data_IF_139696999408
#
_entry.id   IF_139696999408
#
_cell.length_a   1.000
_cell.length_b   1.000
_cell.length_c   1.000
_cell.angle_alpha   90.00
_cell.angle_beta   90.00
_cell.angle_gamma   90.00
#
_symmetry.space_group_name_H-M   'P 1'
#
loop_
_entity.id
_entity.type
_entity.pdbx_description
1 polymer ?
#
# COMPACT_ATOMS: atom_id res chain seq x y z
N UNK A 1 -0.46 3.04 -7.91
CA UNK A 1 -1.21 3.15 -9.33
C UNK A 1 -1.19 4.52 -9.02
N UNK A 2 -1.62 5.26 -10.50
CA UNK A 2 -2.15 6.42 -10.70
C UNK A 2 -3.47 6.51 -10.88
N UNK A 3 -4.00 6.07 -9.99
CA UNK A 3 -5.95 5.95 -10.38
C UNK A 3 -6.35 6.03 -8.63
N UNK A 4 -6.93 6.83 -8.68
CA UNK A 4 -8.02 6.97 -7.31
C UNK A 4 -8.63 5.42 -6.79
N UNK A 5 -9.02 5.50 -5.84
CA UNK A 5 -10.05 4.52 -5.29
C UNK A 5 -9.31 2.77 -5.35
N UNK A 6 -8.32 2.77 -5.68
CA UNK A 6 -7.73 1.17 -6.32
C UNK A 6 -7.29 0.19 -4.47
N UNK A 7 -7.37 0.96 -3.42
CA UNK A 7 -7.84 0.56 -2.38
C UNK A 7 -6.43 0.76 -1.49
N UNK A 8 -5.14 1.64 -2.13
CA UNK A 8 -4.49 1.56 -1.44
C UNK A 8 -3.79 1.45 -0.02
N UNK A 9 -4.54 2.77 0.55
CA UNK A 9 -4.46 2.93 2.31
C UNK A 9 -5.39 1.98 2.42
N UNK A 10 -6.41 1.19 2.53
CA UNK A 10 -6.57 0.05 2.98
C UNK A 10 -5.82 -1.24 2.80
N UNK A 11 -4.76 -2.04 1.41
CA UNK A 11 -3.92 -2.69 2.15
C UNK A 11 -3.08 -1.80 2.90
N UNK A 12 -2.29 -0.48 2.70
CA UNK A 12 -1.10 -0.14 3.69
C UNK A 12 -1.65 0.10 4.93
N UNK A 13 -3.06 -0.01 5.37
CA UNK A 13 -3.45 -0.28 6.80
C UNK A 13 -3.37 -1.43 7.06
N UNK A 14 -3.65 -2.84 6.53
CA UNK A 14 -3.96 -3.99 6.69
C UNK A 14 -2.44 -4.64 6.36
N UNK A 15 -1.91 -4.45 5.14
CA UNK A 15 -0.74 -4.81 5.47
C UNK A 15 0.32 -4.66 6.93
N UNK A 16 0.36 -3.22 7.17
CA UNK A 16 1.10 -2.51 8.33
C UNK A 16 0.41 -3.57 9.43
N UNK A 17 -0.34 -3.48 9.99
CA UNK A 17 -1.37 -4.31 11.28
C UNK A 17 -1.21 -5.80 10.96
N UNK A 18 -0.92 -6.08 9.99
CA UNK A 18 -0.58 -8.09 9.64
C UNK A 18 0.75 -8.04 9.87
N UNK A 19 1.62 -7.44 9.84
CA UNK A 19 3.42 -7.54 9.64
C UNK A 19 3.27 -7.32 11.51
N UNK A 20 2.52 -6.63 12.17
CA UNK A 20 2.27 -6.20 13.79
C UNK A 20 2.32 -7.41 14.26
N UNK A 21 0.93 -7.91 13.63
CA UNK A 21 0.31 -9.47 14.18
C UNK A 21 1.67 -10.52 14.45
N UNK A 22 2.76 -10.21 13.46
CA UNK A 22 3.65 -11.22 13.05
C UNK A 22 4.81 -10.65 14.29
N UNK A 23 4.78 -10.18 15.42
CA UNK A 23 5.68 -9.55 16.14
C UNK A 23 6.41 -9.02 15.66
N UNK A 24 6.42 -8.06 14.59
CA UNK A 24 7.54 -6.98 13.93
C UNK A 24 6.89 -5.47 14.67
N UNK A 25 7.98 -4.54 14.59
CA UNK A 25 7.76 -3.44 15.01
C UNK A 25 7.60 -2.74 13.39
N UNK A 26 6.46 -1.91 13.51
CA UNK A 26 6.02 -1.42 12.15
C UNK A 26 5.30 0.44 12.50
N UNK A 27 5.87 1.02 11.43
CA UNK A 27 5.48 2.45 10.87
C UNK A 27 5.13 2.12 9.55
N UNK A 28 3.54 2.74 9.90
CA UNK A 28 2.92 3.15 8.09
C UNK A 28 3.20 4.68 8.39
N UNK A 29 3.19 5.15 7.07
CA UNK A 29 3.57 6.70 6.66
C UNK A 29 2.63 7.20 5.65
N UNK A 30 1.72 7.90 6.31
CA UNK A 30 0.67 8.02 4.52
C UNK A 30 1.34 9.72 4.09
N UNK A 31 1.41 9.34 3.13
CA UNK A 31 1.79 10.34 2.22
C UNK A 31 0.80 11.07 1.35
N UNK A 32 -0.30 10.72 1.17
CA UNK A 32 -1.39 11.14 0.73
C UNK A 32 -2.14 12.14 1.07
N UNK A 33 -1.78 13.51 0.55
CA UNK A 33 -2.86 14.86 0.94
C UNK A 33 -4.04 14.88 1.55
N UNK A 34 -5.13 13.59 0.79
CA UNK A 34 -6.19 13.70 1.28
C UNK A 34 -6.16 12.74 2.98
N UNK A 35 -5.06 12.22 3.11
CA UNK A 35 -5.21 11.48 4.77
C UNK A 35 -6.49 10.48 4.76
N UNK A 36 -6.21 9.56 3.62
CA UNK A 36 -7.37 8.46 4.02
C UNK A 36 -6.79 7.63 5.21
N UNK A 37 -5.24 6.82 5.04
CA UNK A 37 -5.42 6.00 6.13
C UNK A 37 -4.95 6.80 7.31
N UNK A 38 -4.73 7.92 7.63
CA UNK A 38 -4.71 8.55 9.01
C UNK A 38 -6.41 8.74 9.40
N UNK A 39 -6.74 9.63 8.60
CA UNK A 39 -8.42 9.65 9.12
C UNK A 39 -8.70 8.42 9.12
N UNK A 40 -8.54 7.13 8.27
CA UNK A 40 -9.63 5.82 8.39
C UNK A 40 -8.40 5.16 9.75
N UNK A 41 -7.31 5.61 10.79
CA UNK A 41 -7.27 5.37 11.58
C UNK A 41 -8.02 6.02 12.73
N UNK A 42 -8.53 7.06 12.59
CA UNK A 42 -9.18 8.03 13.71
C UNK A 42 -7.86 9.39 13.64
N UNK A 43 -6.87 9.36 13.23
CA UNK A 43 -6.12 10.32 13.22
C UNK A 43 -6.59 12.08 12.95
N UNK A 44 -7.93 12.08 13.12
CA UNK A 44 -8.42 13.62 12.44
C UNK A 44 -7.53 14.56 12.88
N UNK A 45 -7.41 14.32 14.52
CA UNK A 45 -6.99 15.86 14.68
C UNK A 45 -5.68 16.16 14.47
N UNK A 46 -5.11 14.63 14.29
CA UNK A 46 -3.82 15.14 13.41
C UNK A 46 -3.59 15.65 12.20
N UNK A 47 -4.22 15.24 11.55
CA UNK A 47 -4.78 15.06 9.79
C UNK A 47 -5.12 17.17 9.78
N UNK A 48 -5.98 17.43 10.52
CA UNK A 48 -6.27 19.04 10.63
C UNK A 48 -5.56 20.32 11.47
N UNK A 49 -5.24 19.28 12.86
CA UNK A 49 -4.28 20.45 13.80
C UNK A 49 -3.36 20.05 14.02
N UNK A 50 -2.79 19.64 13.58
CA UNK A 50 -1.13 19.30 14.48
C UNK A 50 -0.23 20.46 14.08
N UNK A 51 0.59 20.61 14.93
CA UNK A 51 1.67 22.01 14.75
C UNK A 51 2.58 21.62 14.04
N UNK A 52 2.97 20.00 14.57
CA UNK A 52 4.34 19.70 13.80
C UNK A 52 4.33 18.33 12.77
N UNK A 53 4.87 18.41 11.69
CA UNK A 53 4.58 17.58 10.66
C UNK A 53 5.62 17.08 9.71
N UNK A 54 5.80 15.92 8.90
CA UNK A 54 6.68 16.08 7.95
C UNK A 54 7.64 17.24 7.30
N UNK A 55 6.94 18.14 7.38
CA UNK A 55 7.59 19.26 6.45
C UNK A 55 8.92 19.62 7.89
N UNK A 56 8.45 19.56 9.35
CA UNK A 56 9.14 20.15 10.41
C UNK A 56 10.77 19.20 9.85
N UNK A 57 10.24 17.90 9.75
CA UNK A 57 11.43 16.94 9.45
C UNK A 57 12.29 17.03 8.49
N UNK A 58 11.66 17.32 7.50
CA UNK A 58 12.15 17.84 6.30
C UNK A 58 12.70 19.51 5.67
N UNK A 59 12.59 20.04 6.69
CA UNK A 59 13.04 21.10 6.16
C UNK A 59 13.88 21.97 7.53
N UNK A 60 12.94 21.34 8.60
CA UNK A 60 13.44 22.37 10.03
C UNK A 60 14.40 21.17 10.98
N UNK A 61 15.25 20.17 10.58
CA UNK A 61 15.95 19.54 11.32
C UNK A 61 15.13 19.06 12.44
N UNK A 62 13.42 18.82 12.33
CA UNK A 62 13.02 18.19 13.40
C UNK A 62 13.17 16.62 13.62
N UNK A 63 13.18 16.07 14.77
CA UNK A 63 13.16 14.63 14.90
C UNK A 63 12.60 13.66 14.27
N UNK A 64 12.33 12.34 13.32
CA UNK A 64 11.54 12.21 12.92
C UNK A 64 10.49 11.41 13.66
N UNK A 65 11.06 10.86 14.60
CA UNK A 65 9.69 10.16 15.88
C UNK A 65 9.01 11.45 16.83
N UNK A 66 9.30 12.99 16.75
CA UNK A 66 8.23 13.72 16.97
C UNK A 66 6.79 13.67 16.68
N UNK A 67 6.78 13.04 15.17
CA UNK A 67 5.67 13.06 14.50
C UNK A 67 5.04 11.68 14.26
N UNK A 68 5.93 10.84 15.06
CA UNK A 68 4.68 9.49 15.13
C UNK A 68 4.14 9.23 15.82
N UNK A 69 3.41 8.59 16.27
CA UNK A 69 2.39 8.62 17.03
C UNK A 69 2.16 6.69 17.36
N UNK A 70 1.60 6.33 18.53
CA UNK A 70 1.12 4.60 18.70
C UNK A 70 -0.43 4.97 17.76
N UNK A 71 -1.12 3.77 17.28
CA UNK A 71 -1.93 3.60 16.45
C UNK A 71 -2.98 2.67 17.74
N UNK A 72 -2.27 2.48 19.03
CA UNK A 72 -3.33 1.37 19.83
C UNK A 72 -3.53 -0.21 18.85
N UNK A 73 -3.09 -0.40 17.90
CA UNK A 73 -3.05 -1.53 17.27
C UNK A 73 -1.89 -2.37 16.96
N UNK A 74 -0.57 -1.85 17.57
CA UNK A 74 0.71 -2.68 17.67
C UNK A 74 1.86 -2.28 16.65
N UNK A 75 1.18 -1.40 15.71
CA UNK A 75 2.33 -0.60 15.14
C UNK A 75 1.82 1.30 15.09
N UNK A 76 3.04 1.73 15.07
CA UNK A 76 2.83 3.15 14.76
C UNK A 76 2.30 3.79 13.69
N UNK A 77 2.34 5.57 13.16
CA UNK A 77 1.39 5.91 12.34
C UNK A 77 2.64 7.39 12.27
N UNK A 78 3.15 7.23 10.94
CA UNK A 78 3.44 9.14 11.22
C UNK A 78 2.38 9.08 10.12
N UNK A 79 1.38 10.07 10.57
CA UNK A 79 -0.16 10.49 9.68
C UNK A 79 0.20 11.45 8.58
N UNK A 80 -0.67 11.76 7.87
CA UNK A 80 -1.11 12.48 7.03
C UNK A 80 -1.14 13.81 7.65
N UNK A 81 -1.52 14.91 6.79
CA UNK A 81 -1.45 16.27 6.80
C UNK A 81 -2.55 17.51 5.81
N UNK A 82 -2.76 18.41 6.50
CA UNK A 82 -3.54 19.24 5.51
C UNK A 82 -2.28 20.18 4.82
N UNK A 83 -1.58 20.10 5.75
CA UNK A 83 0.01 21.02 5.30
C UNK A 83 0.71 20.18 4.18
N UNK A 84 0.19 19.07 3.81
CA UNK A 84 1.36 17.79 3.10
C UNK A 84 1.36 18.38 1.61
N UNK A 85 0.67 19.24 1.21
CA UNK A 85 0.57 20.12 -0.31
C UNK A 85 1.48 20.89 -0.41
N UNK A 86 1.43 21.91 0.90
CA UNK A 86 2.36 23.02 0.98
C UNK A 86 3.74 22.53 1.49
N UNK A 87 4.25 21.25 2.13
CA UNK A 87 5.53 20.39 1.79
C UNK A 87 5.77 20.04 0.57
N UNK A 88 4.91 19.40 0.13
CA UNK A 88 4.90 18.95 -1.69
C UNK A 88 5.63 19.96 -2.94
N UNK A 89 4.80 21.55 -2.47
CA UNK A 89 5.25 22.35 -2.89
C UNK A 89 6.95 22.90 -2.55
N UNK A 90 7.18 22.68 -1.28
CA UNK A 90 8.61 23.23 -0.92
C UNK A 90 9.67 22.77 -1.24
N UNK A 91 9.01 21.19 -1.39
CA UNK A 91 10.09 20.28 -2.18
C UNK A 91 10.74 20.59 -4.03
N UNK A 92 9.68 21.13 -4.78
CA UNK A 92 9.82 21.63 -5.89
C UNK A 92 10.96 23.07 -5.69
N UNK A 93 10.39 24.06 -5.11
CA UNK A 93 11.09 25.30 -5.01
C UNK A 93 12.19 25.63 -4.05
N UNK A 94 12.68 25.03 -3.25
CA UNK A 94 13.56 25.06 -2.28
C UNK A 94 14.84 24.14 -3.04
N UNK A 95 15.70 24.97 -2.57
CA UNK A 95 17.15 24.32 -3.24
C UNK A 95 17.62 22.85 -2.22
N UNK A 96 16.75 22.12 -2.49
CA UNK A 96 16.73 20.78 -1.36
C UNK A 96 17.97 20.02 -2.01
N UNK A 97 18.43 19.89 -1.55
CA UNK A 97 20.05 18.62 -1.75
C UNK A 97 19.00 16.91 -2.05
N UNK A 98 19.18 16.60 -3.33
CA UNK A 98 18.20 15.26 -3.35
C UNK A 98 16.91 15.16 -3.29
N UNK A 99 16.35 15.96 -3.79
CA UNK A 99 14.68 16.40 -2.90
C UNK A 99 13.87 14.92 -3.49
N UNK A 100 14.24 14.17 -4.18
CA UNK A 100 13.32 12.93 -4.31
C UNK A 100 13.72 11.65 -3.24
N UNK A 101 14.68 12.16 -2.18
CA UNK A 101 15.22 11.12 -0.78
C UNK A 101 15.06 11.74 0.15
N UNK A 102 14.36 12.71 0.30
CA UNK A 102 14.05 13.37 1.84
C UNK A 102 13.65 12.27 2.69
N UNK A 103 12.50 11.58 2.20
CA UNK A 103 11.76 11.11 2.77
C UNK A 103 13.00 9.48 3.59
N UNK A 104 13.51 9.16 2.60
CA UNK A 104 14.66 8.41 2.52
C UNK A 104 15.82 8.39 3.72
N UNK A 105 16.16 9.93 3.44
CA UNK A 105 17.62 10.26 4.68
C UNK A 105 17.22 10.74 5.82
N UNK A 106 15.65 11.26 5.63
CA UNK A 106 15.15 12.42 6.70
C UNK A 106 14.21 11.27 7.93
N UNK A 107 13.88 10.04 7.50
CA UNK A 107 13.46 9.43 8.14
C UNK A 107 13.23 7.72 8.13
N UNK A 108 13.42 7.40 7.20
CA UNK A 108 13.59 5.54 6.94
C UNK A 108 14.79 5.32 7.32
N UNK A 109 16.16 6.28 6.74
CA UNK A 109 17.67 5.62 7.30
C UNK A 109 17.62 5.94 8.76
N UNK A 110 16.98 6.63 9.58
CA UNK A 110 17.47 6.96 11.11
C UNK A 110 16.35 5.96 11.88
N UNK A 111 15.20 5.76 10.95
CA UNK A 111 14.13 4.51 11.84
C UNK A 111 14.16 3.04 11.45
N UNK A 112 14.88 2.78 10.47
CA UNK A 112 14.89 1.38 9.96
C UNK A 112 15.87 0.84 10.39
N UNK A 113 15.41 -0.38 10.85
CA UNK A 113 16.75 -1.20 11.62
C UNK A 113 16.76 -1.49 13.20
N UNK A 114 16.88 0.24 13.43
CA UNK A 114 17.23 0.41 14.64
C UNK A 114 15.82 0.76 15.73
N UNK A 115 14.81 1.24 15.04
CA UNK A 115 13.29 1.25 15.60
C UNK A 115 12.40 0.38 15.07
N UNK A 116 12.22 0.29 13.57
CA UNK A 116 11.45 -0.60 13.05
C UNK A 116 11.85 -1.56 12.22
N UNK A 117 11.29 -2.78 11.92
CA UNK A 117 11.36 -3.98 11.10
C UNK A 117 10.97 -3.58 9.72
N UNK A 118 9.82 -2.85 9.92
CA UNK A 118 9.41 -2.37 8.72
C UNK A 118 8.18 -0.70 8.84
N UNK A 119 8.66 -0.26 7.09
CA UNK A 119 7.99 0.73 7.13
C UNK A 119 7.03 0.45 6.07
N UNK A 120 6.21 1.00 6.10
CA UNK A 120 4.71 0.97 4.98
C UNK A 120 4.39 2.17 4.22
N UNK A 121 4.67 2.86 3.26
CA UNK A 121 3.61 4.34 2.53
C UNK A 121 2.72 3.73 2.18
N UNK A 122 1.52 4.42 2.45
CA UNK A 122 0.80 4.97 1.53
C UNK A 122 0.75 6.44 1.09
N UNK A 123 0.97 5.99 -0.40
CA UNK A 123 0.91 6.92 -1.43
C UNK A 123 0.04 7.54 -2.55
N UNK A 124 0.10 8.87 -2.56
CA UNK A 124 -0.83 9.60 -3.15
C UNK A 124 -1.31 8.45 -4.72
N UNK A 125 -2.60 8.85 -5.37
CA UNK A 125 -3.02 8.46 -6.22
C UNK A 125 -2.55 8.88 -7.84
N UNK A 126 -1.82 9.98 -7.77
CA UNK A 126 -1.07 10.68 -8.65
C UNK A 126 0.06 10.55 -8.37
N UNK A 127 1.05 11.14 -9.87
CA UNK A 127 2.49 11.53 -9.82
C UNK A 127 3.14 12.65 -9.16
N UNK A 128 3.69 12.48 -7.95
CA UNK A 128 3.70 13.66 -6.96
C UNK A 128 5.65 13.51 -6.38
N UNK A 129 6.06 14.39 -5.92
CA UNK A 129 7.08 14.61 -5.29
C UNK A 129 7.47 13.69 -4.64
N UNK A 130 6.24 13.81 -3.50
CA UNK A 130 5.91 12.75 -2.40
C UNK A 130 5.89 11.12 -2.81
N UNK A 131 5.05 10.96 -4.32
CA UNK A 131 5.53 9.43 -4.56
C UNK A 131 6.97 9.33 -4.99
N UNK A 132 7.40 10.34 -5.68
CA UNK A 132 9.03 9.93 -5.89
C UNK A 132 9.58 9.94 -4.98
N UNK A 133 9.38 10.40 -3.66
CA UNK A 133 10.06 10.29 -2.16
C UNK A 133 9.76 8.67 -1.79
N UNK A 134 8.32 8.47 -1.54
CA UNK A 134 7.69 7.16 -1.29
C UNK A 134 8.51 6.20 -1.79
N UNK A 135 8.97 6.19 -3.01
CA UNK A 135 9.40 5.17 -4.18
C UNK A 135 11.03 4.56 -4.02
N UNK A 136 11.64 6.17 -3.89
CA UNK A 136 12.80 6.15 -3.66
C UNK A 136 13.25 5.50 -2.04
N UNK A 137 12.28 5.80 -0.99
CA UNK A 137 12.55 5.25 0.32
C UNK A 137 12.55 3.53 0.03
N UNK A 138 11.90 3.31 -0.40
CA UNK A 138 10.70 1.86 0.08
C UNK A 138 11.11 0.80 -0.61
N UNK A 139 11.65 1.14 -1.69
CA UNK A 139 11.82 0.32 -3.13
C UNK A 139 11.29 -0.58 -3.44
N UNK A 140 10.57 -1.74 -2.59
CA UNK A 140 9.61 -2.51 -2.62
C UNK A 140 8.12 -2.27 -2.51
N UNK A 141 7.42 -2.97 -3.98
CA UNK A 141 6.08 -1.99 -4.10
C UNK A 141 5.09 -3.37 -4.02
N UNK A 142 4.22 -3.03 -3.25
CA UNK A 142 2.54 -3.85 -3.09
C UNK A 142 1.69 -3.09 -4.76
N UNK A 143 1.15 -3.81 -5.28
CA UNK A 143 0.83 -3.17 -6.41
C UNK A 143 -0.65 -3.24 -6.88
N UNK A 144 -1.76 -2.57 -6.17
CA UNK A 144 -3.41 -2.55 -6.23
C UNK A 144 -3.44 -2.76 -7.42
N UNK A 145 -4.82 -3.49 -7.80
CA UNK A 145 -5.45 -3.62 -9.01
C UNK A 145 -6.95 -3.72 -9.12
N UNK A 146 -7.59 -2.35 -9.08
CA UNK A 146 -9.06 -2.32 -9.13
C UNK A 146 -9.39 -3.26 -10.79
N UNK A 147 -10.58 -3.94 -10.53
CA UNK A 147 -11.22 -4.09 -12.30
C UNK A 147 -11.46 -3.05 -12.88
N UNK A 148 -11.69 -3.37 -14.76
CA UNK A 148 -11.81 -2.05 -15.40
C UNK A 148 -10.70 -2.37 -16.44
N UNK A 149 -11.56 -1.09 -17.22
CA UNK A 149 -10.80 -1.28 -19.13
C UNK A 149 -9.39 -0.75 -19.03
N UNK A 150 -8.97 0.05 -18.16
CA UNK A 150 -7.73 0.55 -17.95
C UNK A 150 -7.04 -0.31 -17.00
N UNK A 151 -6.86 -1.06 -16.24
CA UNK A 151 -6.66 -1.92 -15.11
C UNK A 151 -5.25 -1.99 -15.44
N UNK A 152 -4.79 -3.24 -16.64
CA UNK A 152 -3.75 -3.07 -16.92
C UNK A 152 -2.51 -2.02 -17.89
N UNK A 153 -3.42 -1.30 -18.30
CA UNK A 153 -2.99 -0.10 -18.86
C UNK A 153 -2.35 0.88 -18.05
N UNK A 154 -2.95 0.84 -16.97
CA UNK A 154 -2.77 1.62 -15.15
C UNK A 154 -1.16 0.82 -15.37
N UNK A 155 -1.07 -0.58 -14.64
CA UNK A 155 0.28 -1.02 -14.39
C UNK A 155 1.23 -0.94 -15.58
N UNK A 156 1.36 -1.32 -16.74
CA UNK A 156 1.95 -0.65 -17.79
C UNK A 156 3.03 1.00 -17.93
N UNK A 157 1.80 1.66 -17.73
CA UNK A 157 1.91 3.21 -17.58
C UNK A 157 3.10 3.39 -16.09
N UNK A 158 2.36 2.66 -14.62
CA UNK A 158 3.35 2.92 -13.61
C UNK A 158 4.54 2.22 -13.50
N UNK A 159 4.78 1.15 -14.32
CA UNK A 159 6.13 0.41 -14.53
C UNK A 159 6.76 1.29 -15.79
N UNK A 160 6.18 1.85 -16.87
CA UNK A 160 7.02 2.40 -17.87
C UNK A 160 8.25 4.17 -16.97
N UNK A 161 6.71 4.53 -16.23
CA UNK A 161 6.65 6.17 -15.98
C UNK A 161 7.50 6.19 -15.00
N UNK A 162 7.03 5.21 -13.76
CA UNK A 162 7.98 5.68 -12.76
C UNK A 162 9.30 4.55 -12.02
N UNK A 163 8.74 3.37 -12.63
CA UNK A 163 9.32 2.16 -11.62
C UNK A 163 10.77 1.99 -12.73
N UNK A 164 10.68 1.78 -14.06
CA UNK A 164 11.81 1.64 -15.26
C UNK A 164 12.57 2.51 -15.15
N UNK A 165 12.60 3.95 -15.45
CA UNK A 165 13.40 4.93 -14.86
C UNK A 165 14.17 5.14 -13.31
N UNK A 166 13.25 4.37 -12.36
CA UNK A 166 14.34 4.54 -11.44
C UNK A 166 14.70 2.97 -11.40
N UNK A 167 14.90 2.08 -11.89
CA UNK A 167 15.80 0.69 -12.02
C UNK A 167 16.60 1.18 -12.38
N UNK A 168 16.57 2.27 -13.11
CA UNK A 168 18.28 2.31 -13.99
C UNK A 168 19.35 2.63 -12.90
N UNK A 169 19.10 3.21 -11.72
CA UNK A 169 20.17 3.57 -10.67
C UNK A 169 19.59 3.31 -9.17
N UNK A 170 18.58 2.21 -9.15
CA UNK A 170 18.15 1.64 -7.69
C UNK A 170 17.52 0.03 -7.95
N UNK A 171 18.10 -0.52 -6.99
CA UNK A 171 16.85 -2.01 -7.47
C UNK A 171 15.69 -1.52 -6.39
N UNK A 172 14.97 -1.79 -7.81
CA UNK A 172 13.32 -1.16 -7.54
C UNK A 172 12.36 -3.02 -7.61
N UNK A 173 12.03 -3.44 -6.34
CA UNK A 173 11.59 -4.85 -6.95
C UNK A 173 9.43 -4.45 -6.50
N UNK A 174 8.89 -5.35 -7.31
CA UNK A 174 7.33 -5.22 -7.17
C UNK A 174 6.95 -6.57 -6.75
N UNK A 175 6.79 -6.41 -5.58
CA UNK A 175 6.65 -7.83 -4.53
C UNK A 175 5.84 -8.47 -5.33
N UNK A 176 4.14 -7.76 -5.10
CA UNK A 176 2.83 -8.08 -4.95
C UNK A 176 2.15 -7.38 -6.45
N UNK A 177 1.35 -7.99 -7.36
CA UNK A 177 0.31 -7.48 -8.12
C UNK A 177 -0.91 -7.78 -7.58
N UNK A 178 -1.61 -6.78 -7.06
CA UNK A 178 -2.62 -7.34 -5.70
C UNK A 178 -4.21 -6.75 -6.55
N UNK A 179 -4.64 -7.58 -7.22
CA UNK A 179 -6.28 -7.92 -7.50
C UNK A 179 -7.43 -7.05 -6.44
N UNK A 180 -7.93 -6.37 -6.36
CA UNK A 180 -8.66 -5.64 -5.52
C UNK A 180 -9.86 -5.07 -6.01
N UNK A 181 -10.90 -5.16 -4.65
CA UNK A 181 -12.23 -4.41 -4.95
C UNK A 181 -13.04 -5.71 -5.58
N UNK A 182 -12.32 -6.37 -5.90
CA UNK A 182 -13.34 -7.63 -6.29
C UNK A 182 -15.24 -7.65 -5.99
N UNK A 183 -15.52 -8.62 -6.85
CA UNK A 183 -17.08 -8.79 -6.63
C UNK A 183 -17.45 -9.19 -5.83
N UNK A 184 -18.86 -9.73 -5.34
CA UNK A 184 -19.13 -10.98 -4.82
C UNK A 184 -19.13 -12.39 -6.04
N UNK A 185 -19.28 -11.83 -7.13
CA UNK A 185 -19.34 -12.95 -8.42
C UNK A 185 -18.39 -12.52 -8.79
N UNK A 186 -17.59 -13.72 -9.46
CA UNK A 186 -17.04 -13.76 -10.91
C UNK A 186 -17.39 -14.42 -11.88
N UNK A 187 -17.78 -14.02 -13.16
CA UNK A 187 -18.36 -14.39 -13.92
C UNK A 187 -17.60 -14.17 -15.68
N UNK A 188 -17.66 -14.87 -16.69
CA UNK A 188 -17.12 -14.54 -17.81
C UNK A 188 -17.51 -13.22 -18.47
N UNK A 189 -18.45 -12.20 -17.78
CA UNK A 189 -18.84 -11.18 -18.45
C UNK A 189 -18.16 -9.39 -17.19
N UNK A 190 -17.85 -9.97 -16.29
CA UNK A 190 -17.09 -9.24 -15.21
C UNK A 190 -15.80 -8.65 -15.63
N UNK A 191 -15.74 -7.74 -15.30
CA UNK A 191 -14.37 -6.49 -15.37
C UNK A 191 -13.58 -7.32 -14.46
N UNK A 192 -13.98 -7.99 -13.28
CA UNK A 192 -13.08 -8.79 -12.51
C UNK A 192 -12.15 -10.24 -13.26
N UNK A 193 -13.43 -10.86 -13.68
CA UNK A 193 -12.48 -11.98 -14.65
C UNK A 193 -11.80 -11.55 -15.79
N UNK A 194 -11.84 -10.55 -16.23
CA UNK A 194 -10.75 -9.89 -17.24
C UNK A 194 -9.82 -9.34 -16.86
N UNK A 195 -9.87 -8.66 -15.85
CA UNK A 195 -8.58 -8.55 -14.87
C UNK A 195 -7.91 -9.74 -14.53
N UNK A 196 -8.41 -11.14 -13.96
CA UNK A 196 -7.88 -11.77 -13.43
C UNK A 196 -7.24 -12.70 -14.58
N UNK A 197 -8.06 -13.01 -15.63
CA UNK A 197 -7.29 -13.80 -16.91
C UNK A 197 -6.29 -12.77 -17.46
N UNK A 198 -6.23 -11.69 -17.58
CA UNK A 198 -4.75 -10.63 -18.08
C UNK A 198 -3.99 -11.02 -17.11
N UNK A 199 -3.82 -11.00 -15.71
CA UNK A 199 -3.04 -11.42 -14.90
C UNK A 199 -2.48 -12.82 -15.14
N UNK A 200 -3.43 -13.84 -14.63
CA UNK A 200 -3.34 -14.99 -15.14
C UNK A 200 -2.19 -15.63 -16.35
N UNK A 201 -2.46 -14.62 -17.30
CA UNK A 201 -1.85 -15.25 -18.85
C UNK A 201 -0.80 -14.59 -19.07
N UNK A 202 -0.23 -13.18 -18.19
CA UNK A 202 1.23 -12.80 -18.97
C UNK A 202 2.41 -13.65 -17.75
N UNK A 203 3.05 -14.71 -18.45
CA UNK A 203 4.15 -15.41 -18.12
C UNK A 203 4.97 -14.48 -17.19
N UNK A 204 5.12 -13.50 -17.77
CA UNK A 204 6.06 -12.17 -17.00
C UNK A 204 5.51 -11.70 -15.74
N UNK A 205 4.32 -12.11 -15.68
CA UNK A 205 3.53 -11.74 -14.23
C UNK A 205 3.36 -12.43 -13.12
N UNK A 206 3.57 -13.58 -13.80
CA UNK A 206 3.00 -14.57 -12.67
C UNK A 206 3.61 -14.68 -11.17
N UNK A 207 4.87 -14.52 -11.30
CA UNK A 207 5.72 -15.18 -9.77
C UNK A 207 5.69 -13.62 -9.37
N UNK A 208 4.71 -12.83 -9.48
CA UNK A 208 4.46 -11.59 -8.72
C UNK A 208 2.95 -11.44 -8.47
N UNK A 209 2.03 -12.35 -8.74
CA UNK A 209 0.59 -12.90 -8.33
C UNK A 209 0.69 -13.65 -7.09
N UNK A 210 0.29 -12.86 -6.23
CA UNK A 210 -0.06 -13.71 -4.65
C UNK A 210 -0.87 -15.08 -5.12
N UNK A 211 -1.01 -16.21 -4.16
CA UNK A 211 -1.65 -17.10 -4.23
C UNK A 211 -3.33 -17.14 -4.07
N UNK A 212 -3.47 -16.11 -3.47
CA UNK A 212 -4.70 -15.52 -3.33
C UNK A 212 -5.64 -15.30 -4.56
N UNK A 213 -4.72 -15.06 -5.87
CA UNK A 213 -5.20 -14.56 -6.89
C UNK A 213 -4.77 -15.21 -8.13
N UNK A 214 -3.89 -16.21 -7.86
CA UNK A 214 -3.59 -17.35 -9.01
C UNK A 214 -4.25 -18.41 -9.36
N UNK A 215 -4.30 -18.52 -10.56
CA UNK A 215 -5.87 -19.17 -11.00
C UNK A 215 -5.43 -20.22 -11.87
N UNK A 216 -5.23 -21.33 -11.72
CA UNK A 216 -4.94 -22.50 -12.03
C UNK A 216 -6.60 -23.54 -13.04
N UNK A 217 -7.65 -23.20 -12.44
CA UNK A 217 -8.68 -24.15 -12.78
C UNK A 217 -10.01 -22.75 -12.64
N UNK A 218 -10.07 -22.31 -13.94
CA UNK A 218 -11.37 -21.45 -14.18
C UNK A 218 -12.18 -22.46 -14.09
N UNK A 219 -12.63 -23.15 -14.21
CA UNK A 219 -13.92 -24.45 -14.01
C UNK A 219 -14.47 -24.24 -12.15
N UNK A 220 -13.94 -24.09 -12.05
CA UNK A 220 -13.74 -23.72 -10.28
C UNK A 220 -14.03 -22.65 -10.23
N UNK A 221 -13.62 -21.44 -10.74
CA UNK A 221 -13.98 -20.60 -10.42
C UNK A 221 -15.41 -20.01 -10.97
N UNK A 222 -15.75 -20.31 -11.96
CA UNK A 222 -17.33 -20.32 -12.83
C UNK A 222 -18.21 -21.20 -11.90
N UNK A 223 -17.87 -22.48 -11.30
CA UNK A 223 -18.47 -22.98 -10.23
C UNK A 223 -18.89 -21.81 -8.68
N UNK A 224 -18.15 -21.61 -8.41
CA UNK A 224 -17.74 -20.96 -7.37
C UNK A 224 -17.24 -21.26 -5.91
N UNK A 225 -16.82 -22.50 -6.22
CA UNK A 225 -15.78 -23.79 -5.74
C UNK A 225 -14.65 -23.60 -5.07
N UNK A 226 -14.08 -22.46 -5.95
CA UNK A 226 -12.52 -21.71 -5.35
C UNK A 226 -12.86 -20.98 -4.26
N UNK A 227 -12.08 -21.77 -3.02
CA UNK A 227 -11.98 -21.04 -1.85
C UNK A 227 -10.39 -20.77 -0.77
N UNK A 228 -10.23 -19.41 -0.79
CA UNK A 228 -10.71 -18.25 -0.86
C UNK A 228 -10.86 -18.38 -2.28
N UNK A 229 -11.80 -17.21 -2.43
CA UNK A 229 -12.39 -16.49 -3.58
C UNK A 229 -11.15 -15.91 -3.99
N UNK A 230 -11.23 -15.48 -5.59
CA UNK A 230 -9.84 -15.12 -5.46
C UNK A 230 -10.16 -13.64 -5.40
N UNK A 231 -8.50 -13.00 -5.25
CA UNK A 231 -8.47 -11.38 -4.98
C UNK A 231 -8.94 -10.81 -3.93
N UNK A 232 -8.52 -9.93 -3.09
CA UNK A 232 -8.96 -8.97 -2.64
C UNK A 232 -10.81 -8.74 -2.92
N UNK A 233 -11.83 -9.32 -2.10
CA UNK A 233 -12.97 -9.05 -2.35
C UNK A 233 -13.78 -7.55 -1.69
N UNK A 234 -14.42 -6.73 -2.31
CA UNK A 234 -15.50 -5.97 -1.76
C UNK A 234 -16.36 -6.88 -0.85
N UNK A 235 -16.16 -6.28 0.84
CA UNK A 235 -16.91 -6.59 1.48
C UNK A 235 -16.72 -5.81 2.14
N UNK A 236 -18.52 -5.52 2.71
CA UNK A 236 -19.11 -4.72 3.63
C UNK A 236 -17.87 -4.52 5.21
N UNK A 237 -17.31 -5.30 5.31
CA UNK A 237 -16.70 -5.78 6.76
C UNK A 237 -15.54 -4.72 6.67
N UNK A 238 -14.79 -4.43 5.15
CA UNK A 238 -13.86 -3.90 4.96
C UNK A 238 -14.17 -2.15 5.08
N UNK A 239 -15.88 -2.00 4.72
CA UNK A 239 -16.03 -0.73 4.77
C UNK A 239 -16.54 -0.19 6.04
N UNK A 240 -16.55 -1.14 6.80
CA UNK A 240 -17.10 -0.85 8.08
C UNK A 240 -15.69 -0.84 9.41
N UNK A 241 -14.88 -1.41 9.01
CA UNK A 241 -13.61 -1.10 9.49
C UNK A 241 -13.52 -0.18 9.26
N UNK A 242 -13.02 0.32 7.71
CA UNK A 242 -12.92 2.12 7.79
C UNK A 242 -13.87 3.19 8.98
N UNK A 243 -15.10 2.54 8.06
CA UNK A 243 -15.95 3.94 8.85
C UNK A 243 -15.54 3.60 10.80
N UNK A 244 -15.31 2.94 11.28
CA UNK A 244 -15.51 2.24 12.36
C UNK A 244 -13.70 3.21 13.15
N UNK A 245 -12.85 3.30 12.16
CA UNK A 245 -11.80 3.77 12.51
C UNK A 245 -10.90 2.44 12.85
N UNK A 246 -10.80 1.56 12.21
CA UNK A 246 -10.18 0.28 12.71
C UNK A 246 -9.75 -0.57 11.43
N UNK A 247 -8.47 -0.78 11.65
CA UNK A 247 -8.00 -1.86 10.83
C UNK A 247 -8.84 -3.39 10.98
N UNK A 248 -8.59 -3.73 9.99
CA UNK A 248 -9.63 -5.23 9.35
C UNK A 248 -9.71 -6.04 10.46
N UNK A 249 -8.39 -6.49 10.93
CA UNK A 249 -8.11 -7.68 12.04
C UNK A 249 -9.21 -7.29 13.34
N UNK A 250 -8.96 -5.84 13.90
CA UNK A 250 -9.54 -5.56 15.09
C UNK A 250 -10.86 -5.32 15.00
N UNK A 251 -11.23 -5.23 13.77
CA UNK A 251 -12.94 -4.72 13.49
C UNK A 251 -13.55 -6.00 13.81
N UNK A 252 -13.37 -6.82 12.78
CA UNK A 252 -13.54 -8.45 12.28
C UNK A 252 -12.85 -9.69 11.98
N UNK A 253 -12.16 -10.06 13.29
CA UNK A 253 -11.22 -11.16 13.50
C UNK A 253 -11.79 -12.23 12.42
N UNK A 254 -12.78 -12.17 11.84
CA UNK A 254 -13.54 -13.47 11.54
C UNK A 254 -13.09 -13.68 9.92
N UNK A 255 -13.05 -12.44 9.45
CA UNK A 255 -13.54 -11.80 7.88
C UNK A 255 -12.26 -12.67 7.43
N UNK A 256 -12.92 -13.28 6.05
CA UNK A 256 -12.75 -13.96 5.13
C UNK A 256 -11.70 -13.75 4.33
N UNK A 257 -11.16 -12.29 4.29
CA UNK A 257 -10.29 -11.19 3.48
C UNK A 257 -8.71 -11.41 4.11
N UNK A 258 -8.70 -11.63 5.58
CA UNK A 258 -7.23 -11.35 6.38
C UNK A 258 -6.38 -12.02 6.07
N UNK A 259 -6.77 -13.53 5.49
CA UNK A 259 -5.71 -14.56 4.63
C UNK A 259 -5.00 -13.97 3.53
N UNK A 260 -5.80 -12.73 2.85
CA UNK A 260 -5.12 -12.33 1.46
C UNK A 260 -4.27 -11.07 1.77
N UNK A 261 -4.30 -10.34 3.11
CA UNK A 261 -3.38 -9.59 4.16
C UNK A 261 -2.32 -10.13 4.69
N UNK A 262 -2.48 -11.35 5.45
CA UNK A 262 -1.66 -12.16 5.94
C UNK A 262 -0.54 -12.80 4.98
N UNK A 263 -1.10 -13.19 3.76
CA UNK A 263 -0.35 -13.24 2.37
C UNK A 263 0.29 -12.34 2.30
N UNK A 264 0.17 -10.96 2.19
CA UNK A 264 0.62 -9.95 2.49
C UNK A 264 1.91 -9.51 2.75
N UNK A 265 1.81 -10.18 3.90
CA UNK A 265 2.30 -9.55 5.01
C UNK A 265 4.01 -10.74 4.91
N UNK A 266 3.60 -11.86 4.50
CA UNK A 266 4.70 -13.24 4.21
C UNK A 266 5.40 -12.91 3.21
N UNK A 267 4.65 -12.40 1.99
CA UNK A 267 5.43 -11.91 0.58
C UNK A 267 6.33 -10.54 0.86
N UNK A 268 6.07 -10.05 1.73
CA UNK A 268 7.07 -8.99 2.43
C UNK A 268 8.17 -9.32 3.34
N UNK A 269 7.54 -10.12 4.20
CA UNK A 269 8.69 -10.94 4.89
C UNK A 269 10.08 -11.61 4.18
N UNK A 270 9.67 -12.03 3.31
CA UNK A 270 10.02 -13.55 2.37
C UNK A 270 10.72 -12.45 0.94
N UNK A 271 10.29 -11.38 0.74
CA UNK A 271 11.17 -10.18 -0.55
C UNK A 271 10.36 -10.69 -1.58
N UNK A 272 9.55 -12.32 -1.94
CA UNK A 272 8.76 -12.58 -3.16
C UNK A 272 7.76 -13.44 -2.80
N UNK A 273 7.17 -13.74 -3.65
CA UNK A 273 5.70 -14.57 -3.86
C UNK A 273 6.35 -16.19 -3.41
N UNK A 274 5.78 -16.59 -2.53
CA UNK A 274 5.99 -18.04 -2.00
C UNK A 274 4.91 -19.03 -2.49
N UNK A 275 5.20 -19.61 -2.99
CA UNK A 275 4.47 -20.89 -3.84
C UNK A 275 4.03 -22.04 -2.82
N UNK A 276 2.98 -22.13 -2.36
CA UNK A 276 2.80 -23.22 -1.39
C UNK A 276 2.18 -24.43 -2.21
N UNK A 277 2.94 -25.65 -2.36
CA UNK A 277 3.50 -26.75 -2.97
C UNK A 277 2.23 -27.68 -2.78
#
# INVERSE_FOLDING_TARGET
MLKGGVGKSTIAVNLARQLAAQEHDVLLIDLDPNGHASVGLGFDDQYHNTEETIGDVFFDDADPTSVVYDTGYEFDILPSSEDLEQVEREIVVGDVFQPSALLKREVVDPLLGDTYDYIVTDSPAYRSRLTDNALVATTNLVLPLAPGNEAMAGLERTIERQISPLRQHMDVDVLALVPNMLSGRIDQQTQDRQLLERLNSHDNLQDRIPNFARITDWEAVDAGDLKPSPGIRDRTSITKAYGERKPLLDFDPDCDQLKCFDELAHIVEAGEVVRHV
#
